data_IF_458147268975
#
_entry.id   IF_458147268975
#
_cell.length_a   1.000
_cell.length_b   1.000
_cell.length_c   1.000
_cell.angle_alpha   90.00
_cell.angle_beta   90.00
_cell.angle_gamma   90.00
#
_symmetry.space_group_name_H-M   'P 1'
#
loop_
_entity.id
_entity.type
_entity.pdbx_description
1 polymer ?
#
# COMPACT_ATOMS: atom_id res chain seq x y z
N UNK A 1 -55.86 20.95 -43.76
CA UNK A 1 -55.79 20.36 -42.52
C UNK A 1 -54.12 20.93 -41.86
N UNK A 2 -53.96 21.73 -40.67
CA UNK A 2 -52.47 22.24 -40.26
C UNK A 2 -53.05 22.00 -38.88
N UNK A 3 -52.39 20.72 -38.63
CA UNK A 3 -52.02 20.73 -36.71
C UNK A 3 -51.09 21.84 -36.48
N UNK A 4 -51.45 22.40 -35.47
CA UNK A 4 -50.64 23.27 -34.66
C UNK A 4 -50.09 22.85 -33.17
N UNK A 5 -48.95 21.96 -33.24
CA UNK A 5 -48.28 21.30 -32.35
C UNK A 5 -48.37 22.58 -31.01
N UNK A 6 -49.07 23.20 -30.33
CA UNK A 6 -48.77 23.83 -29.30
C UNK A 6 -47.22 23.28 -28.48
N UNK A 7 -46.66 23.99 -28.49
CA UNK A 7 -45.14 24.43 -27.68
C UNK A 7 -45.46 24.68 -26.61
N UNK A 8 -46.22 24.43 -25.02
CA UNK A 8 -46.09 24.63 -24.43
C UNK A 8 -44.34 24.46 -23.28
N UNK A 9 -43.92 24.94 -23.80
CA UNK A 9 -42.43 25.14 -22.69
C UNK A 9 -42.98 26.29 -22.06
N UNK A 10 -43.87 26.36 -20.36
CA UNK A 10 -43.93 27.51 -19.72
C UNK A 10 -42.03 28.19 -19.37
N UNK A 11 -42.33 29.78 -19.88
CA UNK A 11 -41.00 30.42 -19.38
C UNK A 11 -40.99 30.22 -17.81
N UNK A 12 -39.98 29.37 -17.40
CA UNK A 12 -39.29 29.75 -16.08
C UNK A 12 -39.07 30.99 -15.54
N UNK A 13 -39.34 31.54 -14.43
CA UNK A 13 -39.42 32.83 -13.81
C UNK A 13 -39.05 33.09 -12.97
N UNK A 14 -37.57 33.46 -12.66
CA UNK A 14 -37.26 33.16 -11.11
C UNK A 14 -37.93 34.04 -10.11
N UNK A 15 -39.06 34.92 -10.35
CA UNK A 15 -39.42 35.90 -9.92
C UNK A 15 -40.88 35.18 -8.82
N UNK A 16 -41.27 34.27 -9.26
CA UNK A 16 -42.21 33.18 -8.82
C UNK A 16 -42.08 31.74 -8.40
N UNK A 17 -40.38 31.04 -8.61
CA UNK A 17 -39.81 29.97 -8.26
C UNK A 17 -38.71 30.49 -7.12
N UNK A 18 -38.71 31.42 -6.83
CA UNK A 18 -37.70 32.02 -5.96
C UNK A 18 -37.18 30.74 -4.92
N UNK A 19 -38.61 30.57 -3.89
CA UNK A 19 -38.05 29.54 -2.95
C UNK A 19 -37.32 27.69 -3.40
N UNK A 20 -38.23 27.85 -4.83
CA UNK A 20 -37.53 26.40 -5.32
C UNK A 20 -36.18 26.63 -5.90
N UNK A 21 -35.85 27.59 -6.39
CA UNK A 21 -34.31 27.58 -6.66
C UNK A 21 -33.49 28.17 -5.36
N UNK A 22 -34.22 28.45 -4.24
CA UNK A 22 -33.50 28.49 -3.21
C UNK A 22 -33.01 27.49 -2.42
N UNK A 23 -34.04 26.57 -2.76
CA UNK A 23 -33.94 25.02 -2.14
C UNK A 23 -32.75 24.10 -3.17
N UNK A 24 -33.24 24.57 -4.32
CA UNK A 24 -32.44 23.78 -5.21
C UNK A 24 -31.01 24.06 -5.35
N UNK A 25 -29.99 25.57 -5.03
CA UNK A 25 -28.89 26.30 -4.34
C UNK A 25 -28.78 25.67 -3.60
N UNK A 26 -29.30 25.21 -2.74
CA UNK A 26 -29.07 24.70 -1.32
C UNK A 26 -28.79 23.84 -1.14
N UNK A 27 -29.27 22.61 -1.88
CA UNK A 27 -29.18 21.40 -1.83
C UNK A 27 -27.80 21.16 -2.67
N UNK A 28 -27.77 21.78 -3.49
CA UNK A 28 -26.24 21.80 -4.62
C UNK A 28 -24.76 22.27 -3.33
N UNK A 29 -25.08 23.70 -3.06
CA UNK A 29 -24.07 23.85 -2.11
C UNK A 29 -23.67 22.87 -1.04
N UNK A 30 -25.13 22.11 -0.20
CA UNK A 30 -25.17 21.22 0.80
C UNK A 30 -24.38 19.77 0.13
N UNK A 31 -24.58 19.56 -1.32
CA UNK A 31 -23.87 18.47 -2.14
C UNK A 31 -22.06 18.75 -1.95
N UNK A 32 -21.77 20.25 -2.50
CA UNK A 32 -20.43 20.72 -2.90
C UNK A 32 -19.40 20.49 -1.06
N UNK A 33 -20.36 21.21 -0.12
CA UNK A 33 -19.94 20.82 1.03
C UNK A 33 -19.47 19.55 1.60
N UNK A 34 -20.13 18.29 1.03
CA UNK A 34 -20.09 17.15 1.26
C UNK A 34 -19.23 16.18 0.68
N UNK A 35 -19.31 16.88 -0.45
CA UNK A 35 -17.81 16.59 -1.24
C UNK A 35 -16.87 17.05 -1.26
N UNK A 36 -16.34 18.10 -1.04
CA UNK A 36 -15.60 18.94 -0.68
C UNK A 36 -15.03 18.25 1.23
N UNK A 37 -15.78 18.34 2.05
CA UNK A 37 -15.40 17.43 3.03
C UNK A 37 -14.71 15.70 3.01
N UNK A 38 -15.70 14.78 2.26
CA UNK A 38 -14.97 13.87 1.86
C UNK A 38 -13.74 13.86 1.02
N UNK A 39 -13.45 14.78 0.00
CA UNK A 39 -12.64 15.08 -0.43
C UNK A 39 -11.23 15.42 0.21
N UNK A 40 -11.39 16.00 1.29
CA UNK A 40 -10.27 16.66 2.03
C UNK A 40 -9.78 15.68 3.07
N UNK A 41 -11.02 15.23 3.46
CA UNK A 41 -11.09 13.63 4.83
C UNK A 41 -9.80 12.54 3.91
N UNK A 42 -10.04 12.65 2.72
CA UNK A 42 -9.28 11.38 1.67
C UNK A 42 -7.96 11.88 1.43
N UNK A 43 -7.50 13.23 1.33
CA UNK A 43 -6.48 13.80 1.01
C UNK A 43 -5.23 13.77 2.51
N UNK A 44 -5.52 13.69 3.82
CA UNK A 44 -5.25 14.00 4.82
C UNK A 44 -4.30 12.35 4.57
N UNK A 45 -3.12 12.33 5.30
CA UNK A 45 -2.23 11.17 5.83
C UNK A 45 -3.04 10.83 6.57
N UNK A 46 -2.59 9.15 6.83
CA UNK A 46 -3.28 7.97 7.81
C UNK A 46 -2.36 8.24 8.67
N UNK A 47 -2.36 8.17 9.99
CA UNK A 47 -1.14 8.04 11.17
C UNK A 47 -1.04 6.13 11.16
N UNK A 48 -0.03 6.24 10.74
CA UNK A 48 -0.39 4.35 10.87
C UNK A 48 -0.40 3.64 12.02
N UNK A 49 0.23 4.03 13.14
CA UNK A 49 -0.18 3.24 14.31
C UNK A 49 -1.70 3.21 15.23
N UNK A 50 -2.56 3.65 14.69
CA UNK A 50 -3.74 3.92 14.89
C UNK A 50 -4.61 3.33 13.77
N UNK A 51 -4.04 2.81 12.83
CA UNK A 51 -4.82 2.25 11.51
C UNK A 51 -4.29 0.89 11.15
N UNK A 52 -3.54 0.53 12.00
CA UNK A 52 -2.92 -1.29 11.90
C UNK A 52 -3.97 -2.36 11.36
N UNK A 53 -5.19 -2.31 11.93
CA UNK A 53 -6.42 -3.16 11.30
C UNK A 53 -6.93 -3.01 10.00
N UNK A 54 -6.79 -1.18 9.41
CA UNK A 54 -7.40 -0.92 8.12
C UNK A 54 -6.19 -2.27 6.79
N UNK A 55 -7.65 -2.76 6.51
CA UNK A 55 -7.82 -3.29 5.08
C UNK A 55 -6.67 -2.48 3.94
N UNK A 56 -5.81 -2.95 3.29
CA UNK A 56 -4.73 -2.13 2.66
C UNK A 56 -5.06 -2.88 1.18
N UNK A 57 -4.86 -4.24 1.38
CA UNK A 57 -4.67 -5.33 0.53
C UNK A 57 -5.52 -6.09 0.47
N UNK A 58 -6.44 -6.86 -1.01
CA UNK A 58 -6.92 -8.22 -0.59
C UNK A 58 -6.28 -8.80 -1.90
N UNK A 59 -6.24 -9.88 -1.40
CA UNK A 59 -5.61 -10.94 -2.71
C UNK A 59 -6.73 -12.48 -2.38
N UNK A 60 -6.34 -13.00 -3.54
CA UNK A 60 -7.54 -13.99 -3.54
C UNK A 60 -8.78 -14.63 -2.28
N UNK A 61 -9.01 -12.84 -2.93
CA UNK A 61 -10.71 -13.14 -1.43
C UNK A 61 -9.63 -12.42 0.46
N UNK A 62 -8.72 -13.02 0.65
CA UNK A 62 -8.23 -12.57 1.79
C UNK A 62 -7.95 -11.08 2.12
N UNK A 63 -8.31 -10.35 3.47
CA UNK A 63 -7.87 -9.34 3.49
C UNK A 63 -6.73 -8.94 3.94
N UNK A 64 -5.94 -8.08 3.55
CA UNK A 64 -4.48 -8.19 4.40
C UNK A 64 -4.39 -6.14 4.69
N UNK A 65 -4.15 -6.33 5.88
CA UNK A 65 -4.39 -5.16 6.88
C UNK A 65 -3.05 -4.18 6.92
N UNK A 66 -2.63 -3.16 7.58
CA UNK A 66 -1.50 -2.27 7.34
C UNK A 66 -0.63 -2.96 8.40
N UNK A 67 -1.22 -3.88 9.27
CA UNK A 67 -0.21 -4.71 10.05
C UNK A 67 0.57 -5.65 9.43
N UNK A 68 0.59 -6.30 8.32
CA UNK A 68 0.41 -7.13 7.98
C UNK A 68 1.78 -6.68 6.76
N UNK A 69 1.61 -5.28 6.35
CA UNK A 69 2.57 -4.72 5.61
C UNK A 69 3.69 -3.99 6.58
N UNK A 70 3.28 -3.85 7.75
CA UNK A 70 4.02 -3.09 8.62
C UNK A 70 5.82 -3.60 8.18
N UNK A 71 6.16 -4.47 8.50
CA UNK A 71 7.68 -5.18 8.06
C UNK A 71 7.95 -4.35 6.56
N UNK A 72 7.37 -4.71 5.70
CA UNK A 72 7.78 -4.25 4.25
C UNK A 72 7.96 -2.50 4.28
N UNK A 73 7.09 -1.70 5.10
CA UNK A 73 7.55 -0.20 5.42
C UNK A 73 8.59 0.00 5.94
N UNK A 74 8.84 -0.73 7.02
CA UNK A 74 10.14 -0.21 7.19
C UNK A 74 11.22 -0.63 6.96
N UNK A 75 11.26 -2.31 6.40
CA UNK A 75 12.61 -2.16 5.38
C UNK A 75 12.54 -0.92 4.11
N UNK A 76 11.21 -0.86 3.51
CA UNK A 76 11.33 -0.07 2.28
C UNK A 76 11.86 1.34 2.77
N UNK A 77 11.55 1.84 4.18
CA UNK A 77 11.87 3.06 4.40
C UNK A 77 13.28 2.97 4.90
N UNK A 78 14.06 2.06 5.76
CA UNK A 78 15.50 1.66 5.85
C UNK A 78 15.83 1.91 4.53
N UNK A 79 15.90 1.00 3.45
CA UNK A 79 16.40 1.01 2.84
C UNK A 79 16.58 2.17 1.58
N UNK A 80 15.94 2.98 1.78
CA UNK A 80 15.83 4.38 0.58
C UNK A 80 16.08 5.17 1.64
N UNK A 81 16.10 4.94 2.61
CA UNK A 81 16.81 6.34 3.93
C UNK A 81 18.76 6.01 4.13
N UNK A 82 18.96 4.67 3.71
CA UNK A 82 20.33 4.57 3.85
C UNK A 82 21.25 5.30 2.43
N UNK A 83 20.19 5.09 1.60
CA UNK A 83 20.71 5.78 0.07
C UNK A 83 20.41 7.19 -0.08
N UNK A 84 19.14 7.90 1.06
CA UNK A 84 19.34 9.04 1.34
C UNK A 84 20.48 10.28 1.78
N UNK A 85 21.22 8.99 2.96
CA UNK A 85 22.31 9.20 4.30
C UNK A 85 23.63 9.78 3.03
N UNK A 86 23.54 8.92 1.99
CA UNK A 86 24.76 8.91 1.04
C UNK A 86 24.60 9.90 -0.10
N UNK A 87 23.42 10.14 -0.58
CA UNK A 87 23.48 11.40 -1.37
C UNK A 87 23.46 12.88 -0.10
N UNK A 88 22.49 13.10 0.81
CA UNK A 88 23.15 14.00 1.63
C UNK A 88 22.59 13.50 3.44
N UNK A 89 23.73 13.87 3.65
CA UNK A 89 23.81 12.85 5.18
C UNK A 89 22.91 13.71 6.30
N UNK A 90 23.31 15.01 5.83
CA UNK A 90 22.31 16.09 7.00
C UNK A 90 21.55 16.42 6.43
N UNK A 91 20.98 16.35 5.46
CA UNK A 91 19.53 16.66 4.62
C UNK A 91 18.76 15.61 3.58
N UNK A 92 18.58 14.15 4.24
CA UNK A 92 18.23 12.88 3.35
C UNK A 92 17.06 12.99 2.90
N UNK A 93 16.33 13.85 3.84
CA UNK A 93 14.44 14.27 3.29
C UNK A 93 14.51 14.48 1.72
N UNK A 94 15.29 15.54 1.06
CA UNK A 94 15.82 15.86 0.00
C UNK A 94 15.74 14.53 -0.98
N UNK A 95 16.32 13.31 -0.80
CA UNK A 95 16.48 12.28 -1.65
C UNK A 95 14.88 11.83 -1.46
N UNK A 96 14.13 12.04 -0.59
CA UNK A 96 12.84 11.35 -0.72
C UNK A 96 11.78 12.01 -1.42
N UNK A 97 12.37 13.33 -2.24
CA UNK A 97 11.75 14.11 -2.76
C UNK A 97 12.17 14.51 -4.55
N UNK A 98 13.26 13.94 -4.61
CA UNK A 98 13.95 13.29 -6.01
C UNK A 98 13.06 13.04 -6.91
N UNK A 99 12.96 13.33 -8.08
CA UNK A 99 12.29 12.54 -9.15
C UNK A 99 13.24 11.72 -10.25
N UNK A 100 13.19 10.17 -10.57
CA UNK A 100 13.46 9.99 -11.24
C UNK A 100 13.11 8.72 -11.81
N UNK A 101 13.30 8.80 -13.19
CA UNK A 101 12.62 7.75 -13.98
C UNK A 101 10.81 7.92 -14.52
N UNK A 102 10.56 9.17 -14.24
CA UNK A 102 9.28 9.79 -14.11
C UNK A 102 8.37 9.78 -13.06
N UNK A 103 9.08 9.70 -11.76
CA UNK A 103 8.26 9.16 -10.92
C UNK A 103 8.89 9.71 -9.51
N UNK A 104 8.48 10.26 -8.46
CA UNK A 104 9.03 10.93 -6.99
C UNK A 104 9.74 9.60 -6.05
N UNK A 105 10.92 8.94 -5.82
CA UNK A 105 11.35 8.47 -4.55
C UNK A 105 10.25 7.78 -3.81
N UNK A 106 10.16 8.44 -3.36
CA UNK A 106 8.80 8.11 -2.38
C UNK A 106 7.64 7.36 -2.67
N UNK A 107 7.45 7.64 -3.75
CA UNK A 107 5.85 7.00 -4.67
C UNK A 107 6.72 5.39 -4.87
N UNK A 108 7.95 5.71 -5.65
CA UNK A 108 8.65 4.32 -6.20
C UNK A 108 8.28 3.30 -4.50
N UNK A 109 8.99 3.65 -3.78
CA UNK A 109 8.90 3.08 -2.42
C UNK A 109 7.73 2.96 -1.90
N UNK A 110 6.68 3.40 -1.85
CA UNK A 110 5.06 2.83 -1.67
C UNK A 110 4.80 2.40 -2.76
N UNK A 111 4.89 2.01 -3.91
CA UNK A 111 4.70 0.96 -4.61
C UNK A 111 5.54 0.00 -4.39
N UNK A 112 6.34 -0.92 -4.48
CA UNK A 112 7.74 -1.61 -4.07
C UNK A 112 6.83 -1.95 -2.77
N UNK A 113 7.08 -1.56 -1.85
CA UNK A 113 5.94 -1.84 -0.76
C UNK A 113 5.08 -2.55 -0.70
N UNK A 114 4.04 -2.20 -1.48
CA UNK A 114 2.80 -3.15 -1.46
C UNK A 114 3.01 -4.33 -2.45
N UNK A 115 3.92 -4.04 -3.58
CA UNK A 115 3.91 -5.24 -4.63
C UNK A 115 4.70 -6.47 -4.05
N UNK A 116 5.41 -6.00 -3.14
CA UNK A 116 6.44 -7.34 -2.22
C UNK A 116 5.34 -7.70 -1.63
N UNK A 117 5.15 -6.69 -0.64
CA UNK A 117 3.42 -7.88 0.39
C UNK A 117 2.85 -8.71 -0.62
N UNK A 118 2.70 -8.30 -1.76
CA UNK A 118 1.41 -8.59 -2.40
C UNK A 118 1.93 -10.39 -3.21
N UNK A 119 3.22 -10.34 -3.09
CA UNK A 119 4.46 -11.16 -3.77
C UNK A 119 4.36 -12.58 -3.03
N UNK A 120 5.03 -11.76 -1.97
CA UNK A 120 5.35 -12.94 -0.48
C UNK A 120 3.84 -13.37 -0.24
N UNK A 121 2.98 -12.77 -0.28
CA UNK A 121 1.77 -13.20 0.17
C UNK A 121 1.45 -14.61 -0.52
N UNK A 122 1.41 -14.49 -2.28
CA UNK A 122 1.23 -15.25 -2.92
C UNK A 122 1.75 -16.65 -2.58
N UNK A 123 3.08 -16.40 -2.69
CA UNK A 123 4.00 -17.72 -2.17
C UNK A 123 4.06 -18.69 -0.65
N UNK A 124 3.48 -17.61 -0.10
CA UNK A 124 3.40 -17.98 0.99
C UNK A 124 1.85 -18.94 1.02
N UNK A 125 0.89 -18.25 0.21
CA UNK A 125 -0.50 -19.29 -0.02
C UNK A 125 -0.05 -20.82 -0.90
N UNK A 126 0.93 -20.50 -1.94
CA UNK A 126 1.75 -21.51 -2.32
C UNK A 126 1.92 -22.48 -1.10
N UNK A 127 2.84 -22.25 -0.71
CA UNK A 127 3.82 -22.76 0.39
C UNK A 127 3.04 -23.75 1.08
N UNK A 128 1.78 -22.96 1.94
CA UNK A 128 0.84 -23.36 2.70
C UNK A 128 -0.04 -24.61 2.27
N UNK A 129 -0.13 -24.65 1.04
CA UNK A 129 -0.84 -25.73 -0.06
C UNK A 129 0.27 -26.64 -0.10
N UNK A 130 1.45 -26.42 -0.56
CA UNK A 130 2.39 -27.43 -0.73
C UNK A 130 3.15 -27.89 0.33
N UNK A 131 2.66 -27.34 1.74
CA UNK A 131 3.12 -27.89 2.95
C UNK A 131 4.56 -27.64 3.26
N UNK A 132 5.29 -26.33 2.52
CA UNK A 132 6.41 -26.05 2.35
C UNK A 132 6.52 -24.96 4.15
N UNK A 133 7.75 -25.88 4.48
CA UNK A 133 8.26 -25.38 5.89
C UNK A 133 9.57 -25.14 6.17
N UNK A 134 10.09 -24.49 6.97
CA UNK A 134 11.44 -23.62 6.93
C UNK A 134 12.02 -25.29 7.97
N UNK A 135 13.44 -25.46 7.52
CA UNK A 135 14.26 -26.65 8.51
C UNK A 135 14.25 -25.70 9.73
N UNK A 136 15.18 -26.57 10.52
CA UNK A 136 15.75 -26.25 11.32
C UNK A 136 17.10 -25.41 11.42
N UNK A 137 17.77 -25.01 10.94
CA UNK A 137 18.51 -23.71 10.16
C UNK A 137 18.12 -23.26 9.54
N UNK A 138 17.26 -22.90 8.80
CA UNK A 138 16.54 -21.48 8.09
C UNK A 138 15.92 -20.85 9.29
N UNK A 139 15.10 -21.51 10.70
CA UNK A 139 14.57 -21.43 11.55
C UNK A 139 15.62 -20.25 12.18
N UNK A 140 16.80 -21.19 13.03
CA UNK A 140 17.57 -19.93 13.19
C UNK A 140 18.02 -19.24 12.89
N UNK A 141 18.60 -19.18 11.22
CA UNK A 141 18.83 -18.12 10.55
C UNK A 141 17.90 -17.07 10.53
N UNK A 142 16.84 -17.26 10.31
CA UNK A 142 15.30 -15.81 10.44
C UNK A 142 15.44 -15.89 11.70
N UNK A 143 15.71 -16.23 12.86
CA UNK A 143 15.26 -15.68 14.05
C UNK A 143 16.37 -14.76 14.40
N UNK A 144 17.68 -14.88 14.04
CA UNK A 144 18.65 -14.07 13.75
C UNK A 144 18.25 -12.61 13.00
N UNK A 145 17.76 -12.84 11.94
CA UNK A 145 17.36 -12.03 11.08
C UNK A 145 16.10 -10.99 12.02
N UNK A 146 15.01 -11.81 12.59
CA UNK A 146 14.18 -11.17 13.12
C UNK A 146 15.12 -10.46 14.45
N UNK A 147 15.92 -10.66 14.86
CA UNK A 147 16.25 -9.95 16.03
C UNK A 147 17.04 -8.94 15.41
N UNK A 148 17.84 -8.58 14.64
CA UNK A 148 18.77 -7.86 13.94
C UNK A 148 17.49 -6.63 13.85
N UNK A 149 16.63 -7.03 12.45
CA UNK A 149 15.51 -6.02 12.41
C UNK A 149 14.78 -5.37 13.25
N UNK A 150 14.60 -6.20 13.86
CA UNK A 150 13.94 -5.37 15.58
C UNK A 150 14.39 -4.36 16.45
N UNK A 151 15.74 -4.40 16.50
CA UNK A 151 16.70 -4.06 16.87
C UNK A 151 17.23 -3.06 16.15
N UNK A 152 16.84 -3.00 15.51
CA UNK A 152 17.02 -1.61 14.44
C UNK A 152 16.32 -0.75 14.20
N UNK A 153 15.15 -1.61 14.42
CA UNK A 153 13.42 -0.68 14.32
C UNK A 153 13.19 0.10 15.66
N UNK A 154 13.59 -0.40 16.21
CA UNK A 154 13.55 0.06 18.00
C UNK A 154 14.13 1.43 18.16
N UNK A 155 15.15 1.31 17.51
CA UNK A 155 16.91 2.40 17.84
C UNK A 155 16.54 3.58 17.30
N UNK A 156 15.60 3.36 16.12
CA UNK A 156 14.58 4.02 15.43
C UNK A 156 13.60 4.88 15.43
N UNK A 157 13.48 4.41 16.84
CA UNK A 157 11.81 4.22 17.35
C UNK A 157 10.32 4.12 16.32
N UNK A 158 11.05 2.98 15.32
CA UNK A 158 10.11 2.77 14.08
C UNK A 158 8.41 2.10 15.26
N UNK A 159 9.40 0.82 15.91
CA UNK A 159 8.41 0.17 16.69
C UNK A 159 6.83 1.15 16.83
N UNK A 160 7.20 2.31 17.23
CA UNK A 160 6.53 2.97 18.23
C UNK A 160 5.39 3.50 17.33
N UNK A 161 6.31 4.15 15.99
CA UNK A 161 5.57 5.14 15.19
C UNK A 161 5.02 4.07 14.21
N UNK A 162 4.80 3.23 14.27
CA UNK A 162 3.87 1.93 13.17
C UNK A 162 2.90 0.96 14.18
N UNK A 163 3.27 1.88 15.56
CA UNK A 163 2.46 0.98 16.59
C UNK A 163 2.29 -0.88 16.86
N UNK A 164 3.29 -1.15 16.14
CA UNK A 164 3.54 -2.57 15.63
C UNK A 164 4.04 -3.51 17.39
N UNK A 165 3.90 -4.34 17.74
CA UNK A 165 4.45 -5.22 18.45
C UNK A 165 5.95 -6.08 17.86
N UNK A 166 6.40 -6.59 18.91
CA UNK A 166 7.27 -7.69 18.22
C UNK A 166 7.25 -8.73 17.31
N UNK A 167 5.97 -9.19 17.76
CA UNK A 167 5.12 -10.57 17.37
C UNK A 167 4.76 -9.89 15.64
N UNK A 168 4.23 -9.08 15.68
CA UNK A 168 3.97 -8.86 14.56
C UNK A 168 4.73 -8.40 12.98
N UNK A 169 6.25 -7.99 13.75
CA UNK A 169 7.05 -7.88 12.31
C UNK A 169 7.46 -9.87 12.70
N UNK A 170 7.74 -10.51 13.81
CA UNK A 170 7.77 -11.59 13.47
C UNK A 170 7.32 -12.40 12.52
N UNK A 171 6.20 -12.79 13.07
CA UNK A 171 4.93 -13.37 12.57
C UNK A 171 5.19 -12.89 10.33
N UNK A 172 5.55 -11.53 10.49
CA UNK A 172 5.76 -11.77 9.08
C UNK A 172 6.93 -11.73 8.06
N UNK A 173 7.96 -11.56 8.95
CA UNK A 173 9.15 -12.06 8.59
C UNK A 173 9.07 -13.43 8.42
N UNK A 174 8.51 -14.51 9.16
CA UNK A 174 8.43 -15.98 9.26
C UNK A 174 7.72 -16.05 7.54
N UNK A 175 6.61 -15.22 7.60
CA UNK A 175 5.78 -15.43 5.70
C UNK A 175 6.52 -15.11 4.89
N UNK A 176 7.52 -14.61 4.84
CA UNK A 176 8.40 -13.77 3.76
C UNK A 176 9.59 -15.13 3.45
N UNK A 177 10.22 -15.66 4.46
CA UNK A 177 10.74 -16.53 4.75
C UNK A 177 10.70 -17.83 3.88
N UNK A 178 9.41 -18.79 4.32
CA UNK A 178 8.55 -19.38 3.92
C UNK A 178 7.92 -19.06 2.24
N UNK A 179 7.80 -17.80 2.14
CA UNK A 179 7.07 -17.24 1.00
C UNK A 179 8.47 -17.90 -0.43
N UNK A 180 10.11 -16.91 0.00
CA UNK A 180 11.12 -17.04 -0.46
C UNK A 180 11.08 -18.66 -0.96
N UNK A 181 11.37 -19.61 0.24
CA UNK A 181 11.36 -21.17 0.07
C UNK A 181 10.56 -21.46 -1.22
N UNK A 182 9.20 -21.04 -1.36
CA UNK A 182 8.12 -21.59 -1.97
C UNK A 182 8.69 -20.74 -3.37
N UNK A 183 9.16 -19.44 -3.53
CA UNK A 183 9.44 -19.05 -4.49
C UNK A 183 10.44 -19.51 -5.45
N UNK A 184 11.88 -20.39 -4.75
CA UNK A 184 12.56 -20.82 -5.12
C UNK A 184 12.45 -21.84 -5.88
N UNK A 185 11.62 -22.79 -5.00
CA UNK A 185 10.46 -24.45 -5.54
C UNK A 185 10.17 -24.14 -6.54
N UNK A 186 9.05 -22.93 -6.61
CA UNK A 186 8.88 -22.81 -8.17
C UNK A 186 9.84 -22.73 -9.56
N UNK A 187 10.70 -21.58 -9.45
CA UNK A 187 11.92 -21.80 -10.63
C UNK A 187 12.29 -22.73 -10.66
N UNK A 188 12.96 -23.78 -9.61
CA UNK A 188 13.28 -24.92 -10.10
C UNK A 188 12.49 -25.56 -10.82
N UNK A 189 11.27 -25.83 -10.69
CA UNK A 189 10.43 -26.68 -11.01
C UNK A 189 9.79 -26.15 -12.46
N UNK A 190 9.48 -24.69 -12.68
CA UNK A 190 9.28 -24.20 -13.95
C UNK A 190 10.46 -24.05 -14.60
N UNK A 191 11.68 -24.55 -14.15
CA UNK A 191 13.36 -24.41 -15.19
C UNK A 191 13.87 -22.78 -15.76
N UNK A 192 13.09 -22.21 -14.54
CA UNK A 192 13.17 -20.35 -14.57
C UNK A 192 14.82 -19.88 -13.98
N UNK A 193 15.32 -19.42 -14.38
CA UNK A 193 16.50 -18.41 -13.47
C UNK A 193 16.26 -18.23 -12.21
N UNK A 194 17.18 -18.52 -10.84
CA UNK A 194 16.91 -17.56 -9.85
C UNK A 194 16.72 -16.66 -9.76
N UNK A 195 15.12 -15.74 -9.38
CA UNK A 195 15.21 -14.58 -8.64
C UNK A 195 14.58 -14.33 -10.16
N UNK A 196 14.35 -14.62 -11.04
CA UNK A 196 13.32 -14.35 -12.38
C UNK A 196 11.26 -14.43 -11.73
N UNK A 197 11.21 -14.82 -10.49
CA UNK A 197 10.14 -14.33 -10.17
C UNK A 197 9.97 -13.84 -8.84
N UNK A 198 11.28 -12.51 -9.00
CA UNK A 198 11.07 -11.63 -7.93
C UNK A 198 10.33 -10.35 -8.50
N UNK A 199 9.16 -9.85 -7.88
CA UNK A 199 8.53 -9.50 -7.23
C UNK A 199 8.57 -8.03 -8.73
N UNK A 200 9.71 -7.42 -9.32
CA UNK A 200 10.11 -6.48 -10.12
C UNK A 200 10.24 -7.44 -11.81
N UNK A 201 10.09 -8.77 -11.73
CA UNK A 201 10.11 -8.94 -13.08
C UNK A 201 9.21 -9.45 -13.70
N UNK A 202 9.12 -9.77 -14.85
CA UNK A 202 8.21 -10.09 -16.25
C UNK A 202 7.67 -11.62 -15.76
N UNK A 203 8.32 -12.27 -15.33
CA UNK A 203 7.99 -13.70 -15.24
C UNK A 203 7.19 -13.48 -14.20
N UNK A 204 7.15 -13.13 -13.40
CA UNK A 204 6.48 -12.95 -12.31
C UNK A 204 5.34 -12.23 -12.12
N UNK A 205 5.14 -10.77 -13.29
CA UNK A 205 3.79 -10.25 -13.56
C UNK A 205 3.30 -10.93 -14.14
N UNK A 206 3.52 -11.70 -15.29
CA UNK A 206 2.66 -12.77 -15.64
C UNK A 206 2.11 -13.43 -14.86
N UNK A 207 2.86 -14.19 -13.64
CA UNK A 207 2.38 -15.23 -13.07
C UNK A 207 0.93 -14.33 -12.21
N UNK A 208 1.38 -13.04 -12.13
CA UNK A 208 0.12 -12.32 -11.21
C UNK A 208 -0.73 -12.08 -12.13
N UNK A 209 -0.92 -12.43 -13.54
CA UNK A 209 -2.34 -11.66 -14.49
C UNK A 209 -3.43 -13.10 -13.74
N UNK A 210 -3.13 -14.70 -13.37
CA UNK A 210 -3.68 -15.52 -13.19
C UNK A 210 -4.87 -15.03 -11.77
N UNK A 211 -4.30 -14.15 -10.92
CA UNK A 211 -4.61 -13.73 -9.46
C UNK A 211 -5.30 -13.00 -9.22
N UNK A 212 -6.30 -13.24 -8.56
CA UNK A 212 -6.98 -11.63 -7.86
C UNK A 212 -6.43 -11.12 -7.32
N UNK A 213 -6.14 -9.39 -7.03
CA UNK A 213 -5.33 -8.63 -6.08
C UNK A 213 -6.40 -7.48 -6.32
N UNK A 214 -6.34 -6.83 -4.94
CA UNK A 214 -6.67 -5.28 -5.07
C UNK A 214 -6.23 -4.35 -4.03
N UNK A 215 -5.45 -3.43 -4.63
CA UNK A 215 -5.19 -2.22 -3.65
C UNK A 215 -6.10 -1.69 -3.16
N UNK A 216 -6.41 -1.50 -1.76
CA UNK A 216 -7.46 -0.24 -1.48
C UNK A 216 -6.39 0.93 -1.68
N UNK A 217 -6.79 1.59 -2.41
CA UNK A 217 -6.07 2.53 -2.86
C UNK A 217 -6.11 4.11 -1.92
N UNK A 218 -7.76 4.06 -1.14
CA UNK A 218 -8.12 4.67 -0.01
C UNK A 218 -7.49 4.40 1.14
N UNK A 219 -6.67 3.64 1.13
CA UNK A 219 -5.40 3.53 2.56
C UNK A 219 -4.54 3.84 1.98
N UNK A 220 -4.15 2.58 1.58
CA UNK A 220 -2.53 2.66 1.13
C UNK A 220 -2.03 4.02 0.45
N UNK A 221 -2.58 5.01 -0.33
CA UNK A 221 -2.35 5.88 -0.98
C UNK A 221 -2.00 7.16 0.02
N UNK A 222 -2.55 7.19 1.12
CA UNK A 222 -2.65 7.84 2.49
C UNK A 222 -1.08 7.86 3.06
N UNK A 223 -0.72 6.51 3.12
CA UNK A 223 0.13 6.58 4.12
C UNK A 223 1.72 7.49 3.40
N UNK A 224 2.36 8.24 4.36
CA UNK A 224 2.77 9.02 4.14
C UNK A 224 4.99 8.69 4.19
N UNK A 225 5.03 7.92 3.06
CA UNK A 225 6.24 7.11 2.86
C UNK A 225 7.74 8.57 2.64
N UNK A 226 8.63 7.63 3.43
CA UNK A 226 9.37 8.94 3.83
C UNK A 226 9.49 9.13 5.66
N UNK A 227 8.09 8.75 6.28
CA UNK A 227 8.04 9.57 7.20
C UNK A 227 7.06 8.84 8.43
N UNK A 228 7.13 7.20 7.78
CA UNK A 228 6.19 6.52 8.71
C UNK A 228 6.88 6.14 9.33
N UNK A 229 8.31 5.64 9.18
CA UNK A 229 9.68 5.22 10.44
C UNK A 229 10.46 5.49 11.03
N UNK A 230 10.94 6.97 9.97
CA UNK A 230 11.72 8.04 10.05
C UNK A 230 11.00 9.24 10.24
N UNK A 231 12.00 10.23 11.02
CA UNK A 231 11.92 11.22 11.05
C UNK A 231 13.16 12.38 10.80
N UNK A 232 12.60 13.47 9.99
CA UNK A 232 13.30 13.91 9.31
C UNK A 232 13.04 15.48 10.05
#
# INVERSE_FOLDING_TARGET
MNIALGNRFKKFSYKNNRFLITIILASVLGLLLLYSKINFNNKRNLIYSKNLDRVCAVVDGDDLTLRNFAFYVAYEESEVEKKAKVYDSKHPEKYWKLHTNGQFIKYAARNATVDMGIHDYFFYKKALKDKVVLTDKEKEVLKNSQEDFWEDLKDRGGDKLLGVKKKDIYDTMEKVAIAQKEQYVCEQLDGVDEGDYDFNQDAYKNLLEKYNYKIVKKVWMRIDFGNVTLKH
#
